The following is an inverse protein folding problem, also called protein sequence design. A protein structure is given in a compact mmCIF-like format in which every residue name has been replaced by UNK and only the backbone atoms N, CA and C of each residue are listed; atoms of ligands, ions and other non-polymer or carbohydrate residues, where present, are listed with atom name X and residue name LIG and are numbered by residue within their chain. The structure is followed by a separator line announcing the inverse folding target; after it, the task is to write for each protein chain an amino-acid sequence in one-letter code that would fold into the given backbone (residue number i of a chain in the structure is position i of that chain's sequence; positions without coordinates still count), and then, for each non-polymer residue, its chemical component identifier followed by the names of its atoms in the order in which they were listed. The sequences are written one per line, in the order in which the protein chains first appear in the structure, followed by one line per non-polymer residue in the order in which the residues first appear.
data_IF_316266869846
#
_entry.id   IF_316266869846
#
_cell.length_a   1.000
_cell.length_b   1.000
_cell.length_c   1.000
_cell.angle_alpha   90.00
_cell.angle_beta   90.00
_cell.angle_gamma   90.00
#
_symmetry.space_group_name_H-M   'P 1'
#
loop_
_entity.id
_entity.type
_entity.pdbx_description
1 polymer ?
#
# COMPACT_ATOMS: atom_id res chain seq x y z
N UNK A 1 12.28 9.04 9.35
CA UNK A 1 11.53 8.44 9.23
C UNK A 1 10.00 8.66 9.88
N UNK A 2 10.01 9.55 10.96
CA UNK A 2 9.14 10.21 11.70
C UNK A 2 7.55 11.06 10.61
N UNK A 3 8.93 11.71 9.93
CA UNK A 3 7.69 12.59 9.14
C UNK A 3 6.61 11.87 8.00
N UNK A 4 6.65 10.82 7.44
CA UNK A 4 5.69 10.52 6.60
C UNK A 4 4.49 9.53 6.81
N UNK A 5 4.38 9.62 8.16
CA UNK A 5 3.10 9.19 9.04
C UNK A 5 2.31 10.09 9.40
N UNK A 6 0.96 10.28 8.90
CA UNK A 6 0.26 11.69 9.97
C UNK A 6 -1.06 10.09 10.03
N UNK A 7 -0.87 10.09 11.38
CA UNK A 7 -1.91 9.00 11.75
C UNK A 7 -3.53 9.64 11.59
N UNK A 8 -4.19 10.13 10.80
CA UNK A 8 -5.22 10.77 10.68
C UNK A 8 -6.99 9.73 11.28
N UNK A 9 -6.28 9.95 12.78
CA UNK A 9 -7.64 9.72 13.48
C UNK A 9 -8.76 10.28 13.83
N UNK A 10 -9.49 10.56 12.43
CA UNK A 10 -10.63 11.83 11.86
C UNK A 10 -11.91 11.11 12.61
N UNK A 11 -12.24 10.79 13.66
CA UNK A 11 -13.58 10.25 13.88
C UNK A 11 -14.80 11.23 13.53
N UNK A 12 -15.46 11.51 12.44
CA UNK A 12 -16.44 12.16 11.67
C UNK A 12 -17.44 11.06 11.07
N UNK A 13 -17.99 10.46 11.74
CA UNK A 13 -18.99 9.47 11.12
C UNK A 13 -20.57 10.52 10.94
N UNK A 14 -20.76 10.27 9.61
CA UNK A 14 -22.20 10.49 8.86
C UNK A 14 -23.07 10.38 9.87
N UNK A 15 -24.26 11.07 10.30
CA UNK A 15 -25.62 10.51 10.79
C UNK A 15 -26.66 9.34 9.93
N UNK A 16 -25.96 9.00 9.07
CA UNK A 16 -27.11 8.35 8.06
C UNK A 16 -25.53 6.76 8.04
N UNK A 17 -26.59 5.66 8.68
CA UNK A 17 -25.88 4.37 8.39
C UNK A 17 -24.97 4.05 8.76
N UNK A 18 -24.27 3.53 9.92
CA UNK A 18 -23.55 2.30 10.36
C UNK A 18 -23.74 2.27 11.56
N UNK A 19 -24.51 1.10 12.40
CA UNK A 19 -24.48 1.04 13.24
C UNK A 19 -24.02 -0.56 13.72
N UNK A 20 -22.51 -0.68 14.07
CA UNK A 20 -21.65 -1.30 14.44
C UNK A 20 -21.25 -1.45 15.95
N UNK A 21 -21.04 -1.88 16.98
CA UNK A 21 -20.18 -2.05 18.03
C UNK A 21 -18.94 -3.11 17.30
N UNK A 22 -18.44 -2.72 16.55
CA UNK A 22 -17.16 -3.22 16.32
C UNK A 22 -16.01 -2.63 16.87
N UNK A 23 -15.19 -3.72 17.90
CA UNK A 23 -13.83 -3.57 17.87
C UNK A 23 -12.83 -2.53 16.84
N UNK A 24 -12.76 -1.57 17.08
CA UNK A 24 -12.36 -0.36 16.05
C UNK A 24 -11.58 -1.30 15.05
N UNK A 25 -11.59 -0.68 13.82
CA UNK A 25 -10.59 -1.13 12.95
C UNK A 25 -9.73 0.11 12.51
N UNK A 26 -8.33 0.68 12.58
CA UNK A 26 -7.45 2.12 11.95
C UNK A 26 -7.62 1.70 10.64
N UNK A 27 -7.65 2.90 9.58
CA UNK A 27 -7.57 3.02 8.74
C UNK A 27 -5.81 4.08 8.21
N UNK A 28 -5.07 3.63 7.80
CA UNK A 28 -4.06 4.88 7.67
C UNK A 28 -3.57 5.25 5.88
N UNK A 29 -3.47 6.35 5.82
CA UNK A 29 -3.03 6.72 4.51
C UNK A 29 -1.98 7.04 4.07
N UNK A 30 -1.13 7.19 3.41
CA UNK A 30 0.38 7.38 2.89
C UNK A 30 -0.40 9.04 2.50
N UNK A 31 1.07 9.62 3.25
CA UNK A 31 0.89 11.25 2.49
C UNK A 31 2.11 11.14 1.14
N UNK A 32 2.70 10.01 1.13
CA UNK A 32 4.00 9.78 0.06
C UNK A 32 3.27 9.46 -1.21
N UNK A 33 3.62 9.59 -2.54
CA UNK A 33 3.88 9.36 -3.73
C UNK A 33 4.83 8.37 -4.23
N UNK A 34 5.66 8.28 -3.54
CA UNK A 34 6.94 7.00 -3.65
C UNK A 34 6.82 5.96 -3.24
N UNK A 35 7.35 5.21 -4.69
CA UNK A 35 6.32 3.82 -4.43
C UNK A 35 7.74 2.68 -3.52
N UNK A 36 8.64 3.01 -3.40
CA UNK A 36 9.82 2.50 -2.57
C UNK A 36 9.48 2.79 -1.02
N UNK A 37 9.01 4.04 -0.45
CA UNK A 37 8.39 4.16 0.34
C UNK A 37 7.39 3.75 1.39
N UNK A 38 6.27 3.52 0.34
CA UNK A 38 4.53 2.89 0.29
C UNK A 38 4.96 1.41 0.27
N UNK A 39 5.49 0.54 -0.39
CA UNK A 39 6.08 -0.56 0.01
C UNK A 39 6.65 -0.91 1.03
N UNK A 40 7.92 -0.07 1.64
CA UNK A 40 8.40 -0.25 2.69
C UNK A 40 7.51 -0.18 4.19
N UNK A 41 6.45 0.62 3.99
CA UNK A 41 5.69 1.29 4.78
C UNK A 41 4.20 -0.31 4.90
N UNK A 42 4.24 -0.42 4.00
CA UNK A 42 3.70 -2.04 3.74
C UNK A 42 3.90 -3.11 4.31
N UNK A 43 5.02 -3.58 3.82
CA UNK A 43 6.06 -4.53 4.78
C UNK A 43 6.48 -4.38 5.99
N UNK A 44 6.85 -3.17 6.02
CA UNK A 44 6.49 -2.64 7.89
C UNK A 44 5.74 -3.21 8.99
N UNK A 45 4.39 -2.37 8.18
CA UNK A 45 3.39 -2.96 8.74
C UNK A 45 2.47 -3.88 8.93
N UNK A 46 3.28 -5.01 8.05
CA UNK A 46 2.95 -6.63 7.75
C UNK A 46 3.78 -7.62 8.64
N UNK A 47 5.05 -6.88 8.82
CA UNK A 47 6.14 -7.37 9.57
C UNK A 47 6.18 -7.26 11.41
N UNK A 48 5.66 -5.63 11.80
CA UNK A 48 6.01 -5.31 12.99
C UNK A 48 4.30 -5.07 13.47
N UNK A 49 3.27 -4.59 12.88
CA UNK A 49 2.16 -4.22 13.31
C UNK A 49 1.30 -5.45 13.96
N UNK A 50 0.72 -5.88 15.15
CA UNK A 50 0.16 -6.52 16.02
C UNK A 50 -1.40 -6.67 15.83
N UNK A 51 -1.81 -7.55 15.03
CA UNK A 51 -3.27 -7.49 14.14
C UNK A 51 -4.16 -8.63 15.09
N UNK A 52 -4.04 -8.88 16.22
CA UNK A 52 -4.69 -9.86 16.77
C UNK A 52 -6.13 -9.69 17.16
N UNK A 53 -6.20 -8.10 17.53
CA UNK A 53 -7.44 -7.25 17.68
C UNK A 53 -7.92 -6.20 17.18
N UNK A 54 -7.31 -6.37 15.94
CA UNK A 54 -6.97 -4.91 15.07
C UNK A 54 -6.99 -5.33 13.17
N UNK A 55 -8.66 -4.53 12.66
CA UNK A 55 -7.65 -4.76 11.23
C UNK A 55 -7.70 -3.39 10.63
N UNK A 56 -6.32 -3.43 10.15
CA UNK A 56 -6.19 -1.93 9.72
C UNK A 56 -5.78 -2.71 7.64
N UNK A 57 -6.71 -0.87 7.39
CA UNK A 57 -6.83 -0.92 5.95
C UNK A 57 -5.46 0.67 5.77
N UNK A 58 -5.05 0.30 4.96
CA UNK A 58 -3.62 0.59 4.38
C UNK A 58 -4.11 1.60 3.11
N UNK A 59 -4.05 2.55 2.64
CA UNK A 59 -4.68 3.74 1.40
C UNK A 59 -3.12 4.29 0.73
N UNK A 60 -2.46 4.53 -0.48
CA UNK A 60 -1.85 4.84 -1.03
C UNK A 60 -1.93 4.85 -2.40
N UNK A 61 -1.18 5.40 -3.36
CA UNK A 61 -0.85 6.35 -4.35
C UNK A 61 0.61 6.05 -4.71
N UNK A 62 0.97 5.94 -5.91
CA UNK A 62 2.52 6.39 -6.75
C UNK A 62 2.60 7.13 -7.71
N UNK A 63 3.57 8.08 -7.68
CA UNK A 63 3.71 8.49 -9.15
C UNK A 63 3.90 7.49 -10.19
N UNK A 64 3.97 7.59 -11.51
CA UNK A 64 4.54 6.71 -12.83
C UNK A 64 5.58 5.83 -12.01
N UNK A 65 5.15 4.14 -11.73
CA UNK A 65 5.75 3.42 -11.20
C UNK A 65 5.28 1.42 -12.09
N UNK A 66 6.58 0.96 -12.60
CA UNK A 66 6.47 -0.14 -12.32
C UNK A 66 6.72 -1.34 -11.37
N UNK A 67 5.72 -2.16 -10.71
CA UNK A 67 5.80 -2.82 -9.63
C UNK A 67 5.46 -4.11 -9.98
N UNK A 68 6.55 -5.05 -10.31
CA UNK A 68 7.07 -6.64 -10.62
C UNK A 68 6.65 -7.20 -9.13
N UNK A 69 5.96 -8.18 -9.35
CA UNK A 69 5.96 -9.74 -8.49
C UNK A 69 7.11 -10.36 -7.97
N UNK A 70 7.04 -10.53 -6.30
CA UNK A 70 8.08 -11.42 -5.70
C UNK A 70 9.45 -11.84 -7.05
N UNK A 71 8.82 -12.79 -7.64
CA UNK A 71 9.31 -14.01 -8.43
C UNK A 71 9.50 -13.66 -9.65
N UNK A 72 9.62 -12.48 -10.11
CA UNK A 72 9.03 -11.73 -11.59
C UNK A 72 10.58 -11.83 -12.08
N UNK A 73 11.06 -11.74 -13.44
CA UNK A 73 12.07 -10.91 -13.90
C UNK A 73 12.24 -9.71 -14.79
N UNK A 74 12.73 -8.69 -13.99
CA UNK A 74 12.50 -7.48 -14.74
C UNK A 74 12.71 -7.03 -16.32
N UNK A 75 13.52 -7.91 -16.93
CA UNK A 75 13.93 -7.93 -18.60
C UNK A 75 13.14 -8.51 -19.09
N UNK A 76 11.82 -9.92 -18.36
CA UNK A 76 10.99 -9.80 -19.15
C UNK A 76 9.93 -9.45 -19.79
N UNK A 77 9.14 -8.80 -18.58
CA UNK A 77 7.99 -8.00 -17.87
C UNK A 77 8.15 -7.06 -18.40
N UNK A 78 9.29 -6.03 -18.60
CA UNK A 78 9.70 -4.91 -18.81
C UNK A 78 10.67 -4.29 -19.69
N UNK A 79 9.48 -2.50 -20.27
CA UNK A 79 10.87 -2.38 -21.21
C UNK A 79 11.82 -0.92 -20.12
N UNK A 80 12.63 -1.93 -19.86
CA UNK A 80 13.39 -0.80 -19.11
C UNK A 80 13.85 0.55 -19.49
N UNK A 81 14.50 -0.08 -21.15
CA UNK A 81 14.79 1.48 -21.54
C UNK A 81 13.90 2.31 -21.82
N UNK A 82 12.35 2.52 -22.43
CA UNK A 82 11.34 3.27 -21.75
C UNK A 82 11.34 3.42 -20.72
N UNK A 83 11.43 2.76 -19.45
CA UNK A 83 11.05 3.30 -18.46
C UNK A 83 12.38 4.38 -17.80
N UNK A 84 13.67 4.16 -18.36
CA UNK A 84 14.41 5.56 -17.80
C UNK A 84 14.28 6.09 -18.50
N UNK A 85 13.86 6.22 -20.22
CA UNK A 85 13.89 7.54 -20.49
C UNK A 85 12.74 8.57 -20.16
N UNK A 86 11.47 7.72 -19.56
CA UNK A 86 10.27 8.41 -19.21
C UNK A 86 10.36 8.72 -17.49
N UNK A 87 11.95 8.48 -16.74
CA UNK A 87 12.16 8.36 -15.35
C UNK A 87 10.69 7.71 -14.74
N UNK A 88 10.33 6.46 -15.48
CA UNK A 88 9.22 5.48 -14.31
C UNK A 88 10.12 4.74 -13.55
N UNK A 89 9.35 4.90 -11.96
CA UNK A 89 10.49 3.87 -10.96
C UNK A 89 10.08 2.34 -11.43
N UNK A 90 11.11 1.83 -11.47
CA UNK A 90 10.84 0.04 -11.00
C UNK A 90 10.77 -0.48 -9.98
N UNK A 91 10.05 -1.16 -9.26
CA UNK A 91 9.51 -1.92 -7.60
C UNK A 91 9.45 -3.15 -7.85
N UNK A 92 9.87 -4.15 -7.00
CA UNK A 92 9.75 -5.05 -6.32
C UNK A 92 9.01 -5.13 -5.18
N UNK A 93 7.80 -5.89 -5.46
CA UNK A 93 6.90 -6.12 -3.80
C UNK A 93 7.06 -7.44 -3.14
N UNK A 94 6.67 -7.48 -1.70
CA UNK A 94 6.56 -8.52 -1.19
C UNK A 94 5.60 -9.60 -1.53
N UNK A 95 4.29 -9.14 -2.58
CA UNK A 95 3.87 -10.19 -2.69
C UNK A 95 4.57 -10.86 -3.65
N UNK A 96 3.40 -11.86 -4.47
CA UNK A 96 3.95 -12.99 -5.91
C UNK A 96 2.23 -11.90 -6.51
N UNK A 97 2.55 -12.83 -8.11
CA UNK A 97 1.59 -12.56 -8.86
C UNK A 97 2.17 -11.64 -9.86
N UNK A 98 1.30 -11.34 -10.85
CA UNK A 98 2.02 -9.97 -12.15
C UNK A 98 2.63 -8.87 -11.87
N UNK A 99 3.37 -8.01 -12.92
CA UNK A 99 3.80 -7.01 -13.41
C UNK A 99 2.66 -5.86 -13.12
N UNK A 100 2.36 -4.69 -12.73
CA UNK A 100 1.59 -3.80 -12.17
C UNK A 100 2.01 -1.99 -12.93
N UNK A 101 1.37 -1.33 -13.60
CA UNK A 101 2.04 0.46 -14.01
C UNK A 101 1.05 0.46 -12.76
N UNK A 102 1.58 1.48 -12.45
CA UNK A 102 0.73 2.36 -10.95
C UNK A 102 1.24 3.97 -11.80
N UNK A 103 0.38 4.84 -10.89
CA UNK A 103 0.18 6.52 -10.75
C UNK A 103 -1.03 6.93 -9.97
N UNK A 104 -1.01 8.33 -10.07
CA UNK A 104 -1.65 8.94 -9.68
C UNK A 104 -3.41 8.83 -9.78
N UNK A 105 -3.75 8.13 -10.72
CA UNK A 105 -5.03 7.64 -10.80
C UNK A 105 -5.50 6.01 -10.55
N UNK A 106 -4.66 5.33 -10.06
CA UNK A 106 -4.74 4.21 -9.57
C UNK A 106 -4.78 4.53 -7.54
N UNK A 107 -5.78 3.96 -6.69
CA UNK A 107 -5.55 3.58 -5.73
C UNK A 107 -5.42 2.26 -5.25
N UNK A 108 -4.40 2.33 -4.33
CA UNK A 108 -3.75 1.16 -3.48
C UNK A 108 -4.05 0.89 -2.31
N UNK A 109 -4.74 -0.24 -2.23
CA UNK A 109 -5.42 -0.77 -0.96
C UNK A 109 -4.57 -2.11 -0.68
N UNK A 110 -4.19 -2.20 0.72
CA UNK A 110 -3.26 -3.29 1.06
C UNK A 110 -4.61 -3.30 2.74
N UNK A 111 -5.34 -4.86 2.77
CA UNK A 111 -5.64 -4.99 4.18
C UNK A 111 -4.83 -6.11 4.92
N UNK A 112 -5.02 -5.37 5.90
CA UNK A 112 -4.13 -6.62 6.97
C UNK A 112 -5.18 -6.94 8.20
N UNK A 113 -5.37 -8.22 8.15
CA UNK A 113 -6.23 -8.80 9.15
C UNK A 113 -5.58 -10.27 9.96
N UNK A 114 -6.13 -10.71 10.84
CA UNK A 114 -5.39 -11.54 11.71
C UNK A 114 -6.25 -12.83 10.82
N UNK A 115 -5.94 -13.67 10.50
CA UNK A 115 -6.15 -15.64 10.20
C UNK A 115 -6.57 -15.96 11.40
N UNK A 116 -7.90 -15.66 11.31
CA UNK A 116 -8.45 -16.73 12.59
C UNK A 116 -7.67 -18.01 12.46
N UNK A 117 -7.61 -18.86 13.13
CA UNK A 117 -7.32 -20.54 13.25
C UNK A 117 -8.71 -20.85 13.20
#
# INVERSE_FOLDING_TARGET
LKSCLQLACSRRTPKAGFRSTASGGLIIQSVSNDVYQNLAVEDWIHDHMNLENRQVLFLWRNSPAVVIGRHQNPWQECNLRLMRQKNIKLARRRSGGGTVYHDLGNINLTFFTNRKK
#
